data_IF_954798999691
#
_entry.id   IF_954798999691
#
_cell.length_a   1.000
_cell.length_b   1.000
_cell.length_c   1.000
_cell.angle_alpha   90.00
_cell.angle_beta   90.00
_cell.angle_gamma   90.00
#
_symmetry.space_group_name_H-M   'P 1'
#
loop_
_entity.id
_entity.type
_entity.pdbx_description
1 polymer ?
#
# COMPACT_ATOMS: atom_id res chain seq x y z
N UNK A 1 -20.91 -5.03 29.81
CA UNK A 1 -19.95 -4.55 28.59
C UNK A 1 -18.44 -4.76 28.53
N UNK A 2 -18.77 -5.65 27.14
CA UNK A 2 -17.18 -5.72 26.68
C UNK A 2 -16.16 -4.67 26.50
N UNK A 3 -15.28 -4.59 27.12
CA UNK A 3 -14.34 -3.28 26.73
C UNK A 3 -13.83 -3.34 25.30
N UNK A 4 -14.02 -1.74 24.56
CA UNK A 4 -13.21 -1.94 23.29
C UNK A 4 -11.67 -2.13 23.20
N UNK A 5 -11.71 -3.09 21.88
CA UNK A 5 -9.68 -3.31 22.19
C UNK A 5 -8.86 -2.27 21.73
N UNK A 6 -8.03 -1.91 22.75
CA UNK A 6 -7.14 -0.83 22.57
C UNK A 6 -5.65 -1.23 22.27
N UNK A 7 -5.39 -2.53 22.13
CA UNK A 7 -4.01 -2.56 21.79
C UNK A 7 -3.93 -3.71 20.20
N UNK A 8 -2.95 -3.34 19.95
CA UNK A 8 -2.65 -3.96 18.46
C UNK A 8 -2.78 -5.80 18.64
N UNK A 9 -2.61 -6.31 18.91
CA UNK A 9 -3.22 -7.55 19.87
C UNK A 9 -4.02 -8.25 19.82
N UNK A 10 -5.27 -6.72 20.56
CA UNK A 10 -6.56 -6.89 21.28
C UNK A 10 -7.49 -7.04 20.32
N UNK A 11 -6.89 -5.82 18.83
CA UNK A 11 -7.66 -5.48 18.09
C UNK A 11 -7.65 -6.48 17.03
N UNK A 12 -6.15 -6.61 16.33
CA UNK A 12 -6.02 -8.11 15.86
C UNK A 12 -6.84 -9.76 16.17
N UNK A 13 -6.57 -9.90 17.42
CA UNK A 13 -7.56 -10.69 18.19
C UNK A 13 -9.11 -10.44 17.66
N UNK A 14 -9.83 -9.48 17.96
CA UNK A 14 -10.96 -9.68 17.96
C UNK A 14 -11.64 -9.29 16.53
N UNK A 15 -10.61 -8.66 15.66
CA UNK A 15 -10.87 -8.57 13.99
C UNK A 15 -10.70 -9.91 13.78
N UNK A 16 -9.81 -11.09 13.88
CA UNK A 16 -9.76 -12.81 13.37
C UNK A 16 -10.60 -13.14 13.83
N UNK A 17 -11.37 -13.14 14.90
CA UNK A 17 -12.36 -13.62 15.53
C UNK A 17 -13.80 -13.35 14.45
N UNK A 18 -13.69 -11.99 13.95
CA UNK A 18 -15.22 -11.86 13.52
C UNK A 18 -14.77 -12.00 12.11
N UNK A 19 -13.26 -12.43 11.44
CA UNK A 19 -13.50 -12.77 10.12
C UNK A 19 -14.11 -14.14 10.37
N UNK A 20 -13.88 -14.84 11.55
CA UNK A 20 -14.08 -16.34 11.31
C UNK A 20 -15.74 -16.40 11.49
N UNK A 21 -16.32 -15.57 12.47
CA UNK A 21 -17.33 -15.51 12.57
C UNK A 21 -18.52 -14.89 11.57
N UNK A 22 -17.39 -14.86 10.36
CA UNK A 22 -18.39 -13.75 9.32
C UNK A 22 -19.05 -12.20 9.67
N UNK A 23 -18.91 -11.84 10.99
CA UNK A 23 -19.53 -10.85 11.81
C UNK A 23 -18.51 -9.44 10.67
N UNK A 24 -19.16 -9.30 9.59
CA UNK A 24 -19.35 -7.89 8.70
C UNK A 24 -19.08 -6.93 9.76
N UNK A 25 -19.69 -6.47 10.91
CA UNK A 25 -20.19 -4.71 11.03
C UNK A 25 -18.97 -5.22 12.46
N UNK A 26 -18.14 -6.08 13.06
CA UNK A 26 -16.93 -5.80 14.15
C UNK A 26 -15.69 -6.03 13.22
N UNK A 27 -15.94 -6.66 11.94
CA UNK A 27 -14.61 -6.43 10.94
C UNK A 27 -14.25 -5.02 10.36
N UNK A 28 -15.17 -4.55 10.12
CA UNK A 28 -15.22 -3.45 9.32
C UNK A 28 -14.94 -2.39 10.68
N UNK A 29 -15.81 -2.41 11.51
CA UNK A 29 -15.22 -1.40 12.63
C UNK A 29 -13.52 -1.75 13.16
N UNK A 30 -13.39 -2.43 13.31
CA UNK A 30 -11.85 -2.69 13.64
C UNK A 30 -10.85 -2.87 12.63
N UNK A 31 -11.41 -2.38 11.35
CA UNK A 31 -10.44 -1.89 10.37
C UNK A 31 -10.22 -0.78 9.35
N UNK A 32 -9.53 -0.79 9.00
CA UNK A 32 -9.77 0.74 7.58
C UNK A 32 -11.21 0.49 7.09
N UNK A 33 -11.98 0.15 6.63
CA UNK A 33 -13.07 -0.80 5.88
C UNK A 33 -14.27 0.77 6.00
N UNK A 34 -14.71 1.55 5.24
CA UNK A 34 -15.84 2.11 5.31
C UNK A 34 -17.09 1.66 5.07
N UNK A 35 -17.30 0.68 5.19
CA UNK A 35 -18.41 0.08 5.41
C UNK A 35 -18.80 -1.40 5.31
N UNK A 36 -19.67 -2.14 5.60
CA UNK A 36 -19.67 -3.56 5.99
C UNK A 36 -19.99 -4.30 4.14
N UNK A 37 -20.23 -2.90 3.09
CA UNK A 37 -20.19 -3.41 2.03
C UNK A 37 -19.39 -3.77 0.81
N UNK A 38 -18.12 -3.62 1.81
CA UNK A 38 -16.40 -3.30 1.61
C UNK A 38 -16.03 -4.65 1.59
N UNK A 39 -16.94 -5.52 3.39
CA UNK A 39 -16.11 -6.71 3.30
C UNK A 39 -16.84 -8.26 2.29
N UNK A 40 -15.60 -8.76 1.97
CA UNK A 40 -15.93 -9.64 0.97
C UNK A 40 -15.26 -10.82 1.73
N UNK A 41 -14.81 -10.81 3.11
CA UNK A 41 -14.75 -12.12 3.79
C UNK A 41 -12.79 -13.24 3.18
N UNK A 42 -11.77 -12.06 2.28
CA UNK A 42 -11.12 -12.73 1.35
C UNK A 42 -10.99 -13.19 0.27
N UNK A 43 -12.63 -13.33 -0.18
CA UNK A 43 -12.95 -14.54 -1.16
C UNK A 43 -12.77 -16.07 -0.86
N UNK A 44 -12.53 -16.32 1.36
CA UNK A 44 -12.45 -17.55 1.72
C UNK A 44 -13.59 -18.28 2.49
N UNK A 45 -13.77 -19.65 2.75
CA UNK A 45 -14.46 -19.78 3.53
C UNK A 45 -14.14 -20.29 4.83
N UNK A 46 -14.19 -19.34 6.11
CA UNK A 46 -14.02 -19.70 6.95
C UNK A 46 -14.17 -20.27 7.78
N UNK A 47 -15.32 -21.49 7.71
CA UNK A 47 -15.65 -22.47 8.74
C UNK A 47 -14.69 -23.56 8.80
N UNK A 48 -14.62 -23.61 10.12
CA UNK A 48 -13.52 -24.39 10.88
C UNK A 48 -12.16 -24.08 10.81
N UNK A 49 -12.19 -23.01 10.88
CA UNK A 49 -10.79 -22.18 10.80
C UNK A 49 -10.64 -21.73 12.10
N UNK A 50 -9.49 -22.33 13.26
CA UNK A 50 -9.20 -21.32 13.63
C UNK A 50 -7.84 -20.52 14.04
N UNK A 51 -7.43 -20.23 14.82
CA UNK A 51 -6.27 -18.77 14.56
C UNK A 51 -5.14 -18.83 16.12
N UNK A 52 -3.95 -18.57 16.10
CA UNK A 52 -3.58 -17.99 16.98
C UNK A 52 -2.63 -16.83 17.06
N UNK A 53 -2.18 -15.80 18.08
CA UNK A 53 -1.70 -14.81 17.37
C UNK A 53 0.10 -15.19 17.74
N UNK A 54 1.20 -14.93 16.88
CA UNK A 54 2.44 -14.63 17.31
C UNK A 54 3.38 -13.72 17.30
N UNK A 55 4.26 -13.40 16.59
CA UNK A 55 5.05 -12.06 17.18
C UNK A 55 4.43 -10.63 16.57
N UNK A 56 4.51 -10.16 17.65
CA UNK A 56 4.21 -8.94 17.92
C UNK A 56 5.41 -7.04 17.75
N UNK A 57 4.74 -6.35 16.30
CA UNK A 57 6.29 -5.67 16.47
C UNK A 57 5.19 -4.30 16.24
N UNK A 58 5.73 -2.81 17.64
CA UNK A 58 5.04 -2.27 17.38
C UNK A 58 5.99 -1.18 17.07
N UNK A 59 5.72 0.08 15.60
CA UNK A 59 6.58 1.21 15.61
C UNK A 59 5.84 2.48 15.10
N UNK A 60 5.78 2.99 16.26
CA UNK A 60 5.39 4.68 16.37
C UNK A 60 3.29 4.41 15.64
N UNK A 61 2.94 4.50 15.01
CA UNK A 61 1.46 4.17 14.62
C UNK A 61 1.19 3.24 13.66
N UNK A 62 2.60 2.17 13.57
CA UNK A 62 2.16 1.38 12.76
C UNK A 62 2.39 -0.09 13.27
N UNK A 63 2.27 -1.11 13.19
CA UNK A 63 2.21 -2.45 14.42
C UNK A 63 2.44 -3.74 13.14
N UNK A 64 2.52 -4.94 13.50
CA UNK A 64 2.53 -5.74 12.54
C UNK A 64 2.39 -6.91 13.33
N UNK A 65 1.26 -8.18 13.41
CA UNK A 65 0.97 -8.99 14.09
C UNK A 65 1.17 -10.48 13.29
N UNK A 66 2.21 -11.15 13.49
CA UNK A 66 2.02 -12.76 13.12
C UNK A 66 0.57 -13.60 13.38
N UNK A 67 -0.04 -13.73 12.37
CA UNK A 67 -1.36 -14.98 12.69
C UNK A 67 -1.22 -16.19 12.23
N UNK A 68 -1.17 -17.36 13.49
CA UNK A 68 -1.33 -18.77 12.50
C UNK A 68 -2.76 -19.21 12.27
N UNK A 69 -2.92 -19.39 11.04
CA UNK A 69 -4.62 -20.02 10.88
C UNK A 69 -4.67 -21.62 10.60
N UNK A 70 -4.92 -22.01 11.18
CA UNK A 70 -5.43 -24.21 11.39
C UNK A 70 -6.56 -24.24 10.52
N UNK A 71 -6.59 -25.10 9.54
CA UNK A 71 -7.99 -25.05 9.17
C UNK A 71 -8.28 -24.84 7.34
N UNK A 72 -7.23 -23.48 7.08
CA UNK A 72 -6.53 -22.90 5.88
C UNK A 72 -5.48 -23.48 5.22
N UNK A 73 -5.26 -24.61 4.63
CA UNK A 73 -3.90 -24.92 4.08
C UNK A 73 -3.52 -24.52 2.99
N UNK A 74 -2.04 -24.35 3.27
CA UNK A 74 -1.34 -23.63 1.60
C UNK A 74 -1.13 -24.84 0.83
N UNK A 75 -0.38 -24.64 -0.18
CA UNK A 75 -0.57 -25.60 -1.42
C UNK A 75 0.83 -27.13 -1.09
N UNK A 76 0.94 -26.64 0.11
CA UNK A 76 1.54 -27.96 0.79
C UNK A 76 0.94 -28.88 2.20
N UNK A 77 -0.48 -28.66 2.72
CA UNK A 77 -1.18 -28.50 3.43
C UNK A 77 -0.01 -28.39 4.99
N UNK A 78 0.91 -27.27 4.90
CA UNK A 78 0.82 -26.65 6.35
C UNK A 78 0.28 -25.76 7.01
N UNK A 79 -0.22 -25.21 8.05
CA UNK A 79 -0.51 -24.06 8.82
C UNK A 79 -0.21 -22.85 8.31
N UNK A 80 -0.94 -22.12 7.76
CA UNK A 80 -1.02 -20.66 7.04
C UNK A 80 -0.57 -19.35 7.81
N UNK A 81 0.30 -18.98 7.94
CA UNK A 81 0.91 -17.92 8.75
C UNK A 81 0.71 -16.52 7.70
N UNK A 82 0.09 -15.39 8.61
CA UNK A 82 -0.47 -14.05 8.05
C UNK A 82 -0.02 -12.90 8.56
N UNK A 83 0.45 -12.18 7.66
CA UNK A 83 1.28 -11.07 8.51
C UNK A 83 0.08 -9.91 8.86
N UNK A 84 -0.67 -9.59 9.65
CA UNK A 84 -1.54 -8.68 10.24
C UNK A 84 -1.01 -7.11 10.32
N UNK A 85 -1.64 -6.28 9.44
CA UNK A 85 -1.10 -4.86 9.61
C UNK A 85 -2.25 -3.80 10.42
N UNK A 86 -1.78 -3.30 11.27
CA UNK A 86 -2.20 -2.16 11.45
C UNK A 86 -1.93 -0.89 11.76
N UNK A 87 -2.88 0.49 11.68
CA UNK A 87 -2.59 1.44 11.21
C UNK A 87 -3.28 2.12 12.95
N UNK A 88 -2.40 3.25 13.32
CA UNK A 88 -3.25 4.04 14.57
C UNK A 88 -3.72 5.11 13.96
N UNK A 89 -4.86 5.31 13.88
CA UNK A 89 -5.87 6.51 13.75
C UNK A 89 -6.55 7.06 14.65
N UNK A 90 -7.10 8.24 14.61
CA UNK A 90 -7.57 9.01 15.95
C UNK A 90 -7.18 8.13 17.18
N UNK A 91 -6.45 7.98 17.64
CA UNK A 91 -5.54 7.47 18.75
C UNK A 91 -5.97 6.28 18.95
N UNK A 92 -6.44 5.26 17.31
CA UNK A 92 -7.10 4.01 18.00
C UNK A 92 -6.38 3.13 16.61
N UNK A 93 -6.31 2.12 17.40
CA UNK A 93 -5.18 0.91 15.83
C UNK A 93 -6.49 0.49 15.57
N UNK A 94 -6.12 0.23 14.46
CA UNK A 94 -7.68 -0.65 12.82
C UNK A 94 -6.54 -1.51 12.55
N UNK A 95 -6.68 -2.34 12.00
CA UNK A 95 -6.48 -3.31 10.94
C UNK A 95 -6.22 -2.84 9.63
N UNK A 96 -5.26 -2.62 8.95
CA UNK A 96 -5.11 -2.09 7.77
C UNK A 96 -5.83 -3.56 6.60
N UNK A 97 -6.92 -3.08 6.29
CA UNK A 97 -7.84 -4.52 5.32
C UNK A 97 -7.21 -5.22 4.29
N UNK A 98 -6.53 -4.43 3.35
CA UNK A 98 -6.18 -4.27 2.44
C UNK A 98 -4.19 -5.07 2.51
N UNK A 99 -3.93 -4.01 3.18
CA UNK A 99 -2.08 -4.44 3.39
C UNK A 99 -2.57 -6.33 4.12
N UNK A 100 -3.11 -5.98 4.93
CA UNK A 100 -3.75 -7.52 5.45
C UNK A 100 -4.09 -8.58 4.66
N UNK A 101 -5.18 -8.17 3.75
CA UNK A 101 -5.52 -9.20 2.61
C UNK A 101 -3.98 -9.23 1.58
N UNK A 102 -3.56 -8.41 1.27
CA UNK A 102 -2.09 -8.63 -0.16
C UNK A 102 -1.11 -9.79 1.25
N UNK A 103 -1.19 -9.61 2.15
CA UNK A 103 -0.11 -10.55 3.17
C UNK A 103 -0.65 -11.57 3.21
N UNK A 104 -2.16 -11.65 3.29
CA UNK A 104 -3.06 -13.15 3.18
C UNK A 104 -2.88 -13.85 1.98
N UNK A 105 -2.88 -12.61 0.95
CA UNK A 105 -2.66 -13.39 -0.78
C UNK A 105 -1.58 -14.45 -1.16
N UNK A 106 -0.18 -14.17 -0.11
CA UNK A 106 0.91 -14.31 -0.33
C UNK A 106 1.54 -14.17 -1.90
N UNK A 107 2.10 -12.82 -1.78
CA UNK A 107 3.49 -12.18 -2.40
C UNK A 107 4.23 -12.44 -1.66
N UNK A 108 5.61 -13.24 -1.43
CA UNK A 108 6.74 -13.58 -0.69
C UNK A 108 7.34 -13.14 -1.33
N UNK A 109 8.09 -11.94 -0.68
CA UNK A 109 9.86 -11.54 -1.48
C UNK A 109 10.80 -12.12 -0.01
N UNK A 110 10.00 -11.98 1.11
CA UNK A 110 11.13 -11.33 2.57
C UNK A 110 11.82 -13.05 2.83
N UNK A 111 10.76 -13.76 2.69
CA UNK A 111 11.73 -14.94 3.96
C UNK A 111 12.59 -16.25 2.81
N UNK A 112 12.78 -15.84 1.71
CA UNK A 112 13.90 -15.72 0.86
C UNK A 112 15.37 -15.45 1.26
N UNK A 113 15.28 -14.33 1.70
CA UNK A 113 16.83 -13.22 1.94
C UNK A 113 16.84 -13.20 3.29
N UNK A 114 15.93 -13.87 4.36
CA UNK A 114 16.44 -14.16 5.64
C UNK A 114 17.32 -15.33 5.68
N UNK A 115 16.71 -16.12 5.20
CA UNK A 115 18.00 -17.69 5.21
C UNK A 115 19.17 -17.47 4.45
N UNK A 116 19.69 -16.84 3.71
CA UNK A 116 20.79 -16.60 3.03
C UNK A 116 21.23 -15.60 3.93
N UNK A 117 21.19 -14.46 4.70
CA UNK A 117 22.17 -13.88 5.11
C UNK A 117 22.57 -14.65 6.53
N UNK A 118 22.03 -15.14 7.39
CA UNK A 118 22.32 -16.27 8.66
C UNK A 118 23.39 -17.03 7.50
N UNK A 119 23.29 -17.68 6.64
CA UNK A 119 24.61 -18.21 6.28
C UNK A 119 25.70 -17.15 5.76
N UNK A 120 25.92 -16.17 5.94
CA UNK A 120 27.14 -14.92 5.64
C UNK A 120 27.37 -15.07 6.49
N UNK A 121 26.81 -14.71 7.67
CA UNK A 121 27.07 -14.38 8.73
C UNK A 121 28.72 -15.45 9.49
N UNK A 122 28.22 -16.93 9.52
CA UNK A 122 29.13 -17.88 10.32
C UNK A 122 30.18 -17.79 9.51
N UNK A 123 30.41 -17.59 8.37
CA UNK A 123 31.60 -17.58 7.24
C UNK A 123 32.32 -16.38 7.81
N UNK A 124 31.57 -14.92 7.87
CA UNK A 124 32.05 -14.04 7.84
C UNK A 124 33.00 -14.34 9.01
N UNK A 125 32.38 -14.58 10.01
CA UNK A 125 33.02 -14.60 11.96
C UNK A 125 34.45 -15.07 11.43
N UNK A 126 34.58 -16.18 11.07
CA UNK A 126 35.56 -17.83 10.86
C UNK A 126 36.83 -17.17 10.19
N UNK A 127 36.77 -15.57 9.34
CA UNK A 127 37.89 -15.19 8.40
C UNK A 127 38.78 -14.06 9.23
N UNK A 128 37.43 -13.01 10.37
CA UNK A 128 37.52 -11.91 10.91
C UNK A 128 39.26 -12.02 11.72
N UNK A 129 39.26 -13.13 12.81
CA UNK A 129 40.15 -13.78 13.92
C UNK A 129 41.54 -13.19 13.13
N UNK A 130 41.81 -13.40 11.72
CA UNK A 130 43.10 -13.30 11.96
C UNK A 130 43.89 -12.13 11.00
N UNK A 131 43.39 -10.91 10.93
CA UNK A 131 43.53 -9.61 10.36
C UNK A 131 42.50 -8.52 11.11
N UNK A 132 42.70 -8.04 12.18
CA UNK A 132 41.52 -7.16 12.28
C UNK A 132 42.26 -5.69 12.13
N UNK A 133 43.55 -5.20 11.97
CA UNK A 133 43.37 -3.71 11.47
C UNK A 133 43.82 -3.26 10.94
N UNK A 134 43.51 -3.92 9.45
CA UNK A 134 43.89 -3.55 8.11
C UNK A 134 42.21 -3.89 7.30
N UNK A 135 41.63 -4.60 8.21
CA UNK A 135 40.37 -4.81 7.82
C UNK A 135 39.45 -3.41 7.86
N UNK A 136 39.85 -3.22 9.28
CA UNK A 136 38.72 -1.89 9.88
C UNK A 136 39.17 -0.35 9.31
N UNK A 137 39.75 -0.72 8.91
CA UNK A 137 40.65 0.87 7.75
C UNK A 137 40.05 0.60 6.58
N UNK A 138 39.87 -0.72 6.08
CA UNK A 138 39.41 -0.94 4.79
C UNK A 138 38.11 -0.30 4.90
N UNK A 139 37.05 -0.78 5.60
CA UNK A 139 35.66 -0.83 5.61
C UNK A 139 35.79 0.25 6.18
N UNK A 140 35.66 1.32 6.91
CA UNK A 140 35.56 2.46 7.12
C UNK A 140 36.11 3.23 5.85
N UNK A 141 36.68 3.22 5.08
CA UNK A 141 36.59 3.52 3.79
C UNK A 141 35.83 3.49 2.55
N UNK A 142 35.42 2.04 3.03
CA UNK A 142 34.07 1.96 1.85
C UNK A 142 33.03 1.89 2.27
N UNK A 143 32.59 2.27 3.55
CA UNK A 143 31.21 2.40 4.64
C UNK A 143 31.26 4.02 4.11
N UNK A 144 32.76 5.17 4.16
CA UNK A 144 32.09 6.26 3.33
C UNK A 144 32.42 6.49 2.18
N UNK A 145 32.79 5.71 1.03
CA UNK A 145 32.70 5.46 -0.37
C UNK A 145 31.27 5.65 -0.75
N UNK A 146 30.70 4.31 0.12
CA UNK A 146 29.40 3.90 0.48
C UNK A 146 28.24 5.20 0.79
N UNK A 147 29.05 5.92 1.38
CA UNK A 147 27.49 6.94 1.70
C UNK A 147 27.63 8.25 0.86
N UNK A 148 29.16 8.68 0.67
CA UNK A 148 28.98 9.14 -0.62
C UNK A 148 28.31 9.38 -1.86
N UNK A 149 28.20 8.25 -2.72
CA UNK A 149 27.80 7.54 -3.49
C UNK A 149 25.85 7.59 -3.20
N UNK A 150 25.63 6.77 -2.04
CA UNK A 150 24.46 7.15 -1.47
C UNK A 150 23.92 8.61 -1.13
N UNK A 151 25.09 9.91 -1.53
CA UNK A 151 24.31 10.74 -1.07
C UNK A 151 24.03 11.32 -2.34
N UNK A 152 25.37 11.09 -3.40
CA UNK A 152 25.44 11.64 -4.81
C UNK A 152 23.74 10.48 -5.05
N UNK A 153 23.62 9.69 -5.45
CA UNK A 153 22.54 8.83 -5.43
C UNK A 153 21.13 9.74 -5.36
N UNK A 154 21.29 9.79 -4.33
CA UNK A 154 20.02 10.63 -3.41
C UNK A 154 19.67 12.61 -4.30
N UNK A 155 20.76 12.95 -4.14
CA UNK A 155 20.68 14.68 -4.88
C UNK A 155 20.47 14.13 -6.19
N UNK A 156 20.56 13.13 -6.72
CA UNK A 156 19.98 12.42 -8.27
C UNK A 156 18.66 12.14 -8.38
N UNK A 157 17.92 10.87 -7.13
CA UNK A 157 16.83 10.89 -7.21
C UNK A 157 15.60 11.59 -7.31
N UNK A 158 15.99 12.63 -6.04
CA UNK A 158 15.22 13.64 -5.67
C UNK A 158 14.85 15.01 -5.98
N UNK A 159 15.25 15.79 -7.55
CA UNK A 159 15.03 16.24 -8.45
C UNK A 159 13.72 15.68 -9.41
N UNK A 160 14.64 14.44 -9.81
CA UNK A 160 13.63 13.51 -10.77
C UNK A 160 12.14 12.90 -10.00
N UNK A 161 12.33 12.89 -9.11
CA UNK A 161 10.75 12.25 -7.92
C UNK A 161 10.11 13.85 -8.25
N UNK A 162 10.46 14.55 -7.38
CA UNK A 162 9.92 16.03 -7.70
C UNK A 162 9.20 16.25 -8.63
N UNK A 163 10.10 16.43 -9.61
CA UNK A 163 9.83 16.45 -11.29
C UNK A 163 8.21 15.74 -11.44
N UNK A 164 8.62 14.46 -11.31
CA UNK A 164 7.95 13.13 -11.24
C UNK A 164 6.50 13.49 -10.71
N UNK A 165 6.42 13.81 -9.56
CA UNK A 165 4.93 14.18 -8.57
C UNK A 165 4.41 15.45 -8.86
N UNK A 166 5.68 16.18 -8.98
CA UNK A 166 4.68 17.27 -10.21
C UNK A 166 3.67 17.22 -10.99
N UNK A 167 4.20 16.38 -12.29
CA UNK A 167 3.65 15.96 -13.33
C UNK A 167 2.13 15.34 -12.89
N UNK A 168 2.28 14.37 -11.71
CA UNK A 168 1.19 13.62 -11.86
C UNK A 168 0.25 14.12 -10.53
N UNK A 169 0.28 15.45 -9.83
CA UNK A 169 -0.14 16.67 -9.14
C UNK A 169 -0.82 17.14 -10.69
N UNK A 170 0.07 18.01 -11.66
CA UNK A 170 -0.95 18.35 -12.33
C UNK A 170 -1.99 17.52 -13.02
N UNK A 171 -1.89 16.56 -13.58
CA UNK A 171 -3.04 15.72 -14.03
C UNK A 171 -3.97 15.27 -13.18
N UNK A 172 -3.38 14.91 -12.00
CA UNK A 172 -4.49 14.57 -10.87
C UNK A 172 -5.46 16.02 -10.70
N UNK A 173 -5.00 17.07 -10.24
CA UNK A 173 -6.15 18.58 -10.76
C UNK A 173 -6.80 18.91 -11.65
N UNK A 174 -6.28 18.05 -13.18
CA UNK A 174 -6.78 18.94 -14.36
C UNK A 174 -7.93 17.66 -14.55
N UNK A 175 -7.60 16.35 -13.99
CA UNK A 175 -8.52 15.43 -13.39
C UNK A 175 -9.74 15.92 -12.96
N UNK A 176 -9.32 16.06 -11.69
CA UNK A 176 -10.35 16.75 -10.73
C UNK A 176 -11.44 17.59 -11.14
N UNK A 177 -10.74 18.96 -12.05
CA UNK A 177 -11.65 19.73 -12.39
C UNK A 177 -12.97 19.37 -13.31
N UNK A 178 -11.83 18.76 -14.17
CA UNK A 178 -12.80 17.81 -15.40
C UNK A 178 -14.04 16.78 -15.00
N UNK A 179 -13.68 15.96 -14.19
CA UNK A 179 -14.81 15.51 -13.05
C UNK A 179 -15.80 16.45 -12.72
N UNK A 180 -15.58 17.34 -11.60
CA UNK A 180 -16.34 18.70 -11.63
C UNK A 180 -17.20 19.10 -12.66
N UNK A 181 -16.54 19.52 -14.02
CA UNK A 181 -17.37 19.96 -15.02
C UNK A 181 -18.48 18.69 -15.12
N UNK A 182 -17.83 17.65 -15.58
CA UNK A 182 -18.39 16.57 -15.86
C UNK A 182 -19.97 16.49 -14.90
N UNK A 183 -19.84 16.23 -13.08
CA UNK A 183 -21.25 16.76 -12.43
C UNK A 183 -21.99 18.03 -12.82
N UNK A 184 -21.05 18.51 -12.74
CA UNK A 184 -21.81 20.08 -13.16
C UNK A 184 -23.30 20.16 -14.66
N UNK A 185 -22.55 19.74 -15.59
CA UNK A 185 -22.92 19.46 -16.66
C UNK A 185 -24.01 18.34 -17.27
N UNK A 186 -24.09 17.05 -16.27
CA UNK A 186 -24.61 16.22 -16.47
C UNK A 186 -25.95 15.78 -15.42
N UNK A 187 -26.76 17.05 -15.06
CA UNK A 187 -27.94 16.44 -14.23
C UNK A 187 -28.84 15.49 -14.60
N UNK A 188 -28.81 14.87 -15.44
CA UNK A 188 -29.41 13.75 -15.69
C UNK A 188 -28.89 12.87 -15.18
N UNK A 189 -27.64 12.65 -15.14
CA UNK A 189 -26.75 11.34 -14.46
C UNK A 189 -27.42 10.77 -13.64
N UNK A 190 -27.50 9.44 -13.76
CA UNK A 190 -27.83 8.20 -12.71
C UNK A 190 -27.43 8.68 -11.14
N UNK A 191 -27.71 8.53 -9.93
CA UNK A 191 -27.24 8.21 -8.92
C UNK A 191 -26.29 7.62 -8.24
N UNK A 192 -26.37 6.75 -9.36
CA UNK A 192 -25.09 5.69 -9.38
C UNK A 192 -23.40 6.37 -9.74
N UNK A 193 -23.57 7.08 -11.14
CA UNK A 193 -22.55 7.66 -11.87
C UNK A 193 -22.11 8.58 -10.84
N UNK A 194 -23.56 9.54 -10.25
CA UNK A 194 -22.96 10.86 -9.75
C UNK A 194 -22.15 10.66 -8.37
N UNK A 195 -22.41 9.26 -7.89
CA UNK A 195 -21.49 8.63 -6.99
C UNK A 195 -20.21 8.75 -6.95
N UNK A 196 -20.06 7.65 -7.95
CA UNK A 196 -18.61 7.21 -8.43
C UNK A 196 -17.97 8.23 -9.13
N UNK A 197 -18.17 9.21 -9.56
CA UNK A 197 -18.10 10.89 -9.66
C UNK A 197 -17.34 11.50 -8.53
N UNK A 198 -18.11 11.49 -7.27
CA UNK A 198 -17.43 11.66 -6.17
C UNK A 198 -16.97 11.01 -5.25
N UNK A 199 -16.63 9.96 -5.11
CA UNK A 199 -15.73 9.17 -4.95
C UNK A 199 -14.59 9.35 -5.50
N UNK A 200 -14.40 9.53 -6.82
CA UNK A 200 -13.29 9.77 -7.92
C UNK A 200 -12.70 10.91 -7.33
N UNK A 201 -13.35 11.61 -7.21
CA UNK A 201 -12.64 13.46 -7.19
C UNK A 201 -12.31 12.91 -5.59
N UNK A 202 -12.72 12.69 -4.62
CA UNK A 202 -12.27 12.42 -3.42
C UNK A 202 -10.78 11.98 -2.73
N UNK A 203 -11.14 10.87 -3.47
CA UNK A 203 -9.93 9.76 -3.40
C UNK A 203 -8.64 10.68 -4.34
N UNK A 204 -8.62 11.15 -5.18
CA UNK A 204 -7.92 12.17 -6.37
C UNK A 204 -7.58 13.16 -5.30
N UNK A 205 -8.36 14.03 -4.74
CA UNK A 205 -7.47 14.92 -3.89
C UNK A 205 -6.97 14.46 -3.01
N UNK A 206 -7.03 13.53 -2.06
CA UNK A 206 -6.14 13.12 -1.23
C UNK A 206 -5.08 12.78 -1.16
N UNK A 207 -5.22 11.84 -3.11
CA UNK A 207 -3.71 11.88 -4.00
C UNK A 207 -2.53 13.10 -4.11
N UNK A 208 -3.60 13.75 -4.58
CA UNK A 208 -2.85 15.34 -4.49
C UNK A 208 -2.39 15.99 -3.23
N UNK A 209 -3.09 16.10 -2.32
CA UNK A 209 -2.52 16.14 -0.78
C UNK A 209 -0.82 15.77 -0.40
N UNK A 210 -1.39 14.13 -0.70
CA UNK A 210 0.62 13.17 -0.29
C UNK A 210 1.87 14.01 -1.87
N UNK A 211 0.98 14.27 -2.70
CA UNK A 211 2.47 14.65 -4.18
C UNK A 211 2.63 15.86 -3.25
N UNK A 212 2.22 16.78 -2.04
CA UNK A 212 2.97 17.80 -1.85
C UNK A 212 4.24 17.87 -1.24
N UNK A 213 4.47 16.47 -0.41
CA UNK A 213 5.78 16.05 0.37
C UNK A 213 6.25 14.56 -0.93
N UNK A 214 6.89 14.65 -1.95
CA UNK A 214 6.86 13.59 -2.30
C UNK A 214 8.05 12.80 -1.99
N UNK A 215 7.69 11.35 -1.83
CA UNK A 215 8.58 10.16 -1.33
C UNK A 215 7.94 9.34 -2.67
N UNK A 216 9.07 8.03 -2.58
CA UNK A 216 8.76 7.20 -3.59
C UNK A 216 7.37 6.59 -3.55
N UNK A 217 6.78 5.90 -2.56
CA UNK A 217 5.78 5.74 -1.58
C UNK A 217 4.65 6.54 -2.29
N UNK A 218 4.38 7.68 -1.81
CA UNK A 218 3.20 8.50 -2.21
C UNK A 218 3.55 8.80 -3.72
N UNK A 219 4.52 9.12 -4.16
CA UNK A 219 4.31 8.41 -6.08
C UNK A 219 3.72 7.57 -6.87
N UNK A 220 4.04 6.77 -6.13
CA UNK A 220 3.65 5.19 -6.56
C UNK A 220 2.28 5.38 -6.28
N UNK A 221 1.62 5.31 -5.16
CA UNK A 221 0.48 5.01 -4.77
C UNK A 221 -0.44 6.03 -5.44
N UNK A 222 -0.38 7.10 -5.81
CA UNK A 222 -1.06 8.05 -7.00
C UNK A 222 -1.05 7.66 -8.26
N UNK A 223 0.10 6.75 -8.60
CA UNK A 223 0.19 6.51 -10.02
C UNK A 223 -0.82 5.81 -10.05
N UNK A 224 -0.90 4.55 -8.92
CA UNK A 224 -1.93 3.19 -8.88
C UNK A 224 -3.32 3.89 -8.87
N UNK A 225 -3.69 4.86 -7.95
CA UNK A 225 -4.45 5.95 -7.64
C UNK A 225 -5.63 6.19 -8.95
N UNK A 226 -4.59 6.92 -9.78
CA UNK A 226 -4.99 7.37 -11.14
C UNK A 226 -5.28 6.30 -12.01
N UNK A 227 -4.59 5.31 -11.90
CA UNK A 227 -5.15 4.11 -13.03
C UNK A 227 -6.35 3.49 -12.54
N UNK A 228 -6.53 3.04 -11.15
CA UNK A 228 -8.28 2.72 -10.71
C UNK A 228 -9.24 3.87 -11.35
N UNK A 229 -8.57 5.28 -11.05
CA UNK A 229 -9.89 6.26 -11.85
C UNK A 229 -10.00 5.74 -13.12
N UNK A 230 -8.94 5.79 -13.98
CA UNK A 230 -9.33 5.30 -15.07
C UNK A 230 -10.33 4.28 -15.29
N UNK A 231 -10.35 3.30 -14.38
CA UNK A 231 -11.57 1.86 -14.80
C UNK A 231 -12.51 2.53 -14.00
N UNK A 232 -12.66 3.61 -13.50
CA UNK A 232 -14.01 3.60 -12.35
C UNK A 232 -14.61 4.59 -13.47
N UNK A 233 -13.81 5.26 -14.16
CA UNK A 233 -14.45 6.40 -14.77
C UNK A 233 -15.17 5.78 -16.33
N UNK A 234 -14.81 4.36 -17.09
CA UNK A 234 -14.98 3.80 -18.05
C UNK A 234 -16.28 3.14 -17.60
N UNK A 235 -16.53 2.68 -16.98
CA UNK A 235 -17.88 2.36 -16.13
C UNK A 235 -18.78 2.84 -16.22
N UNK A 236 -19.00 4.66 -16.89
CA UNK A 236 -20.10 5.60 -16.51
C UNK A 236 -20.76 5.14 -17.92
N UNK A 237 -21.76 5.71 -17.30
CA UNK A 237 -23.18 5.90 -18.05
C UNK A 237 -22.78 6.66 -19.46
N UNK A 238 -23.64 6.75 -20.86
CA UNK A 238 -23.43 7.06 -22.29
C UNK A 238 -23.58 8.82 -21.98
N UNK A 239 -24.23 9.23 -20.98
CA UNK A 239 -23.67 10.29 -20.89
C UNK A 239 -22.68 11.12 -20.69
N UNK A 240 -21.59 10.68 -20.20
CA UNK A 240 -20.15 11.01 -19.94
C UNK A 240 -19.27 10.35 -21.12
N UNK A 241 -20.24 9.86 -22.00
CA UNK A 241 -19.12 9.77 -23.46
C UNK A 241 -17.93 10.63 -24.30
N UNK A 242 -18.55 12.16 -24.12
CA UNK A 242 -17.75 13.00 -24.56
C UNK A 242 -16.43 13.18 -23.26
N UNK A 243 -16.65 13.33 -22.08
CA UNK A 243 -16.13 13.38 -20.97
C UNK A 243 -14.48 12.39 -20.57
N UNK A 244 -15.11 11.02 -21.12
CA UNK A 244 -14.43 9.61 -21.00
C UNK A 244 -13.55 9.85 -22.45
N UNK A 245 -14.16 10.20 -23.68
CA UNK A 245 -12.98 10.74 -24.65
C UNK A 245 -11.61 11.58 -23.64
N UNK A 246 -12.26 12.98 -23.34
CA UNK A 246 -11.21 14.17 -22.88
C UNK A 246 -10.17 13.09 -22.02
N UNK A 247 -10.88 12.23 -20.81
CA UNK A 247 -9.93 11.72 -19.47
C UNK A 247 -9.25 10.61 -20.15
N UNK A 248 -9.44 10.17 -21.51
CA UNK A 248 -8.40 9.20 -21.93
C UNK A 248 -7.66 9.42 -22.45
N UNK A 249 -7.64 11.09 -23.05
CA UNK A 249 -6.56 11.64 -23.54
C UNK A 249 -5.41 12.63 -22.66
N UNK A 250 -6.29 13.15 -21.95
CA UNK A 250 -5.78 13.65 -19.93
C UNK A 250 -4.60 12.14 -19.99
N UNK A 251 -4.91 10.78 -19.78
CA UNK A 251 -3.85 9.32 -18.99
C UNK A 251 -3.12 9.55 -20.25
N UNK A 252 -3.27 9.66 -21.67
CA UNK A 252 -2.39 9.62 -22.98
C UNK A 252 -0.83 10.37 -22.34
N UNK A 253 -1.71 11.50 -23.04
CA UNK A 253 -0.87 12.44 -22.52
C UNK A 253 0.34 12.33 -21.24
N UNK A 254 -0.08 12.04 -20.23
CA UNK A 254 0.36 11.77 -19.16
C UNK A 254 1.48 10.66 -19.36
N UNK A 255 1.00 9.72 -19.64
CA UNK A 255 2.00 8.58 -19.73
C UNK A 255 2.67 8.99 -20.88
N UNK A 256 2.78 9.60 -21.69
CA UNK A 256 3.98 10.08 -22.60
C UNK A 256 4.72 10.77 -22.00
N UNK A 257 4.63 11.94 -20.74
CA UNK A 257 5.18 13.20 -19.90
C UNK A 257 5.95 11.72 -19.44
N UNK A 258 5.35 11.10 -18.73
CA UNK A 258 6.19 9.71 -17.74
C UNK A 258 7.68 9.42 -18.73
N UNK A 259 7.07 8.48 -19.45
CA UNK A 259 7.84 7.84 -20.57
C UNK A 259 8.66 8.88 -21.05
N UNK A 260 8.98 10.02 -21.53
CA UNK A 260 9.76 11.56 -21.80
C UNK A 260 10.65 11.34 -20.75
N UNK A 261 10.55 11.49 -19.47
CA UNK A 261 11.05 11.75 -18.64
C UNK A 261 12.11 10.80 -17.78
N UNK A 262 11.22 9.29 -18.17
CA UNK A 262 12.22 8.06 -18.11
C UNK A 262 13.53 7.58 -18.90
N UNK A 263 13.11 8.41 -20.20
CA UNK A 263 14.05 8.55 -21.55
C UNK A 263 15.29 9.48 -21.33
N UNK A 264 14.70 10.14 -21.09
CA UNK A 264 15.89 11.76 -20.95
C UNK A 264 17.21 11.71 -19.81
N UNK A 265 16.71 10.26 -18.93
CA UNK A 265 17.80 10.01 -17.80
C UNK A 265 19.26 8.79 -18.24
N UNK A 266 19.15 8.20 -20.04
CA UNK A 266 20.26 7.52 -20.55
C UNK A 266 21.53 8.95 -20.93
#
# INVERSE_FOLDING_TARGET
MACSPTTPRDVTHAYWQAMIEDDAETVTRLSTLVSTAAYDGYDQSWQGVDFSLGRIVIDQQAATVDVVLSGLSDANGAERTVTTHLVQTDDRWRVDYYATYDAFNDRPIVDRVMGTLSGLSDRLSSEWSRHSSQAAREMEQLARELRQRADEMNRKLEPELERYAQALQNAIEQLVASLREALENTPSASPADKRNLNQTIYYLEQQQNRLEQPDLQGVAESSQALTESRIALAELGSEFSDYQNQWQQLFDEMRETIQSMLSSTE
#
